data_IF_278365720456
#
_entry.id   IF_278365720456
#
_cell.length_a   1.000
_cell.length_b   1.000
_cell.length_c   1.000
_cell.angle_alpha   90.00
_cell.angle_beta   90.00
_cell.angle_gamma   90.00
#
_symmetry.space_group_name_H-M   'P 1'
#
loop_
_entity.id
_entity.type
_entity.pdbx_description
1 polymer ?
#
# COMPACT_ATOMS: atom_id res chain seq x y z
N UNK A 1 -45.24 11.03 47.75
CA UNK A 1 -44.17 11.45 46.19
C UNK A 1 -43.96 10.02 46.01
N UNK A 2 -44.40 10.20 44.40
CA UNK A 2 -43.78 9.28 43.29
C UNK A 2 -43.31 9.45 42.65
N UNK A 3 -41.67 10.14 42.06
CA UNK A 3 -41.71 10.69 40.74
C UNK A 3 -42.08 9.53 39.58
N UNK A 4 -42.77 10.35 38.89
CA UNK A 4 -43.60 9.89 37.37
C UNK A 4 -42.26 9.65 36.59
N UNK A 5 -41.71 9.11 36.21
CA UNK A 5 -40.58 9.06 35.39
C UNK A 5 -41.31 8.54 33.79
N UNK A 6 -41.31 9.86 33.03
CA UNK A 6 -41.64 10.01 31.85
C UNK A 6 -40.73 9.11 30.70
N UNK A 7 -41.63 8.30 29.99
CA UNK A 7 -40.68 7.36 29.40
C UNK A 7 -40.01 8.09 28.01
N UNK A 8 -40.53 8.88 27.55
CA UNK A 8 -40.27 9.89 26.67
C UNK A 8 -38.73 10.46 27.03
N UNK A 9 -38.85 10.83 27.72
CA UNK A 9 -37.25 11.27 28.43
C UNK A 9 -36.17 10.46 28.41
N UNK A 10 -36.19 9.17 28.57
CA UNK A 10 -35.24 8.37 28.17
C UNK A 10 -35.01 7.71 26.56
N UNK A 11 -36.15 7.88 25.61
CA UNK A 11 -35.92 8.12 24.50
C UNK A 11 -34.91 9.14 23.76
N UNK A 12 -35.35 10.47 24.34
CA UNK A 12 -34.65 11.15 23.75
C UNK A 12 -33.02 11.62 24.26
N UNK A 13 -33.14 10.78 25.34
CA UNK A 13 -31.29 10.85 26.37
C UNK A 13 -30.84 9.70 25.04
N UNK A 14 -31.26 8.44 24.52
CA UNK A 14 -30.46 7.88 23.80
C UNK A 14 -30.39 8.16 22.62
N UNK A 15 -31.04 9.30 21.64
CA UNK A 15 -31.27 9.95 20.49
C UNK A 15 -30.26 10.78 20.06
N UNK A 16 -29.95 11.68 21.71
CA UNK A 16 -29.10 12.44 21.81
C UNK A 16 -27.57 11.62 22.01
N UNK A 17 -27.82 10.92 22.24
CA UNK A 17 -26.02 10.07 22.66
C UNK A 17 -25.62 9.50 21.03
N UNK A 18 -26.85 9.33 20.64
CA UNK A 18 -26.46 8.91 19.11
C UNK A 18 -26.01 10.19 18.10
N UNK A 19 -26.52 11.30 18.43
CA UNK A 19 -26.08 12.12 18.09
C UNK A 19 -24.16 13.31 18.25
N UNK A 20 -24.84 13.26 19.60
CA UNK A 20 -23.33 13.99 19.74
C UNK A 20 -21.89 12.72 19.63
N UNK A 21 -22.07 11.40 19.67
CA UNK A 21 -21.40 10.75 19.18
C UNK A 21 -21.26 10.46 17.98
N UNK A 22 -20.69 11.14 17.03
CA UNK A 22 -20.45 11.35 15.27
C UNK A 22 -19.24 10.47 15.09
N UNK A 23 -19.13 9.48 15.88
CA UNK A 23 -18.22 8.28 15.53
C UNK A 23 -18.63 7.26 15.22
N UNK A 24 -18.91 7.13 14.02
CA UNK A 24 -19.48 5.92 13.07
C UNK A 24 -18.19 4.70 13.94
N UNK A 25 -19.16 3.23 13.95
CA UNK A 25 -18.56 1.89 13.82
C UNK A 25 -17.48 2.02 13.54
N UNK A 26 -16.00 1.62 14.58
CA UNK A 26 -14.69 1.55 13.73
C UNK A 26 -14.71 0.02 12.14
N UNK A 27 -14.39 0.65 11.21
CA UNK A 27 -14.22 -0.14 10.51
C UNK A 27 -14.05 -1.73 10.33
N UNK A 28 -13.88 -2.98 9.91
CA UNK A 28 -13.57 -3.85 10.54
C UNK A 28 -12.99 -5.04 9.11
N UNK A 29 -11.44 -5.34 8.90
CA UNK A 29 -11.04 -5.83 8.03
C UNK A 29 -10.80 -6.61 7.89
N UNK A 30 -10.66 -7.89 7.09
CA UNK A 30 -9.89 -9.12 7.11
C UNK A 30 -8.29 -8.88 6.84
N UNK A 31 -7.14 -9.31 7.90
CA UNK A 31 -6.45 -9.24 8.03
C UNK A 31 -5.51 -10.62 7.63
N UNK A 32 -4.61 -10.82 6.81
CA UNK A 32 -3.17 -11.38 6.32
C UNK A 32 -2.08 -11.31 5.73
N UNK A 33 -1.52 -11.89 5.77
CA UNK A 33 0.15 -11.86 4.69
C UNK A 33 0.37 -13.28 4.42
N UNK A 34 0.49 -14.11 3.44
CA UNK A 34 0.69 -15.27 3.34
C UNK A 34 1.53 -15.15 1.41
N UNK A 35 2.26 -16.40 1.68
CA UNK A 35 2.94 -16.59 0.27
C UNK A 35 1.91 -17.05 -0.69
N UNK A 36 1.87 -17.26 -1.91
CA UNK A 36 1.20 -16.83 -3.10
C UNK A 36 -0.10 -16.16 -3.21
N UNK A 37 -1.10 -16.43 -4.21
CA UNK A 37 -1.84 -15.22 -4.69
C UNK A 37 -3.07 -14.96 -3.74
N UNK A 38 -3.26 -15.66 -2.76
CA UNK A 38 -4.31 -15.49 -1.63
C UNK A 38 -3.93 -15.98 -0.36
N UNK A 39 -4.68 -14.88 0.57
CA UNK A 39 -4.32 -15.59 2.06
C UNK A 39 -5.86 -15.11 2.36
N UNK A 40 -6.34 -15.74 3.58
CA UNK A 40 -7.45 -15.67 4.71
C UNK A 40 -6.62 -15.83 5.77
N UNK A 41 -7.37 -14.45 6.82
CA UNK A 41 -6.87 -14.77 8.35
C UNK A 41 -8.44 -13.98 8.97
N UNK A 42 -7.93 -13.54 10.00
CA UNK A 42 -9.10 -12.95 11.20
C UNK A 42 -9.70 -11.51 10.77
N UNK A 43 -10.78 -11.54 10.77
CA UNK A 43 -11.36 -10.05 11.13
C UNK A 43 -10.66 -8.75 11.93
N UNK A 44 -10.20 -8.04 11.92
CA UNK A 44 -9.66 -6.99 13.06
C UNK A 44 -10.52 -6.16 13.17
N UNK A 45 -10.95 -5.00 13.77
CA UNK A 45 -11.28 -3.42 14.26
C UNK A 45 -9.97 -2.55 13.64
N UNK A 46 -10.11 -2.05 12.73
CA UNK A 46 -9.21 -0.89 12.55
C UNK A 46 -9.01 0.02 13.89
N UNK A 47 -7.96 0.35 13.89
CA UNK A 47 -7.11 1.40 14.59
C UNK A 47 -7.91 2.68 14.33
N UNK A 48 -7.68 4.05 14.85
CA UNK A 48 -8.06 5.10 14.84
C UNK A 48 -7.40 6.17 13.47
N UNK A 49 -8.33 6.38 12.96
CA UNK A 49 -7.94 6.97 11.28
C UNK A 49 -7.60 6.33 10.39
N UNK A 50 -7.55 4.44 10.32
CA UNK A 50 -7.60 3.79 9.41
C UNK A 50 -8.99 3.51 8.66
N UNK A 51 -9.67 3.81 7.73
CA UNK A 51 -10.72 4.12 7.31
C UNK A 51 -10.98 3.69 5.92
N UNK A 52 -10.02 2.40 5.43
CA UNK A 52 -10.33 1.63 4.54
C UNK A 52 -9.52 0.17 4.90
N UNK A 53 -10.01 -1.09 4.11
CA UNK A 53 -9.35 -2.21 4.34
C UNK A 53 -8.92 -2.55 2.73
N UNK A 54 -8.04 -2.70 2.56
CA UNK A 54 -6.89 -2.61 1.84
C UNK A 54 -6.84 -4.76 0.92
N UNK A 55 -6.53 -5.11 0.25
CA UNK A 55 -6.09 -6.38 -0.40
C UNK A 55 -5.00 -5.67 -1.53
N UNK A 56 -3.93 -6.48 -1.13
CA UNK A 56 -2.57 -6.84 -2.33
C UNK A 56 -1.88 -7.68 -2.75
N UNK A 57 -2.08 -8.62 -3.88
CA UNK A 57 -1.65 -9.25 -4.53
C UNK A 57 -0.62 -8.80 -5.27
N UNK A 58 0.74 -9.36 -5.04
CA UNK A 58 2.11 -9.10 -5.66
C UNK A 58 2.75 -9.87 -5.73
N UNK A 59 3.33 -9.77 -7.42
CA UNK A 59 4.78 -10.09 -7.77
C UNK A 59 5.63 -9.59 -7.33
N UNK A 60 6.98 -10.11 -6.74
CA UNK A 60 8.63 -9.24 -6.72
C UNK A 60 9.86 -10.79 -7.07
N UNK A 61 10.60 -9.62 -7.64
CA UNK A 61 11.86 -10.09 -7.84
C UNK A 61 12.99 -9.60 -6.71
N UNK A 62 14.19 -9.98 -5.93
CA UNK A 62 15.06 -9.38 -5.09
C UNK A 62 15.95 -10.54 -5.46
N UNK A 63 17.28 -10.27 -6.19
CA UNK A 63 18.39 -10.58 -6.47
C UNK A 63 18.04 -11.70 -7.38
N UNK A 64 16.99 -11.72 -8.17
CA UNK A 64 16.73 -12.84 -9.00
C UNK A 64 15.47 -13.89 -8.33
N UNK A 65 15.44 -13.64 -6.46
CA UNK A 65 14.54 -14.62 -5.92
C UNK A 65 13.44 -14.32 -6.39
N UNK A 66 12.57 -14.90 -6.89
CA UNK A 66 10.75 -14.64 -7.54
C UNK A 66 9.73 -15.22 -6.45
N UNK A 67 9.20 -14.25 -5.98
CA UNK A 67 7.76 -14.41 -4.85
C UNK A 67 6.41 -13.54 -5.35
N UNK A 68 5.47 -14.60 -5.26
CA UNK A 68 4.21 -14.20 -5.18
C UNK A 68 3.91 -14.28 -3.59
N UNK A 69 3.05 -13.27 -3.09
CA UNK A 69 2.34 -12.89 -1.89
C UNK A 69 1.42 -11.86 -2.01
N UNK A 70 0.48 -12.26 -1.04
CA UNK A 70 -1.07 -11.96 -0.35
C UNK A 70 -0.92 -11.34 0.79
N UNK A 71 -1.60 -9.53 0.82
CA UNK A 71 -1.58 -8.95 1.86
C UNK A 71 -2.52 -8.68 1.98
N UNK A 72 -3.66 -8.42 3.24
CA UNK A 72 -4.91 -8.16 3.61
C UNK A 72 -4.60 -7.05 4.87
N UNK A 73 -5.16 -6.06 5.16
CA UNK A 73 -5.10 -5.09 6.06
C UNK A 73 -5.87 -3.69 6.11
N UNK A 74 -5.77 -3.08 7.44
CA UNK A 74 -6.46 -1.78 7.41
C UNK A 74 -5.76 -0.79 7.06
N UNK A 75 -6.01 0.36 6.66
CA UNK A 75 -5.16 1.58 5.90
C UNK A 75 -5.96 2.59 6.27
N UNK A 76 -4.85 3.82 5.83
CA UNK A 76 -5.97 5.22 5.65
C UNK A 76 -6.31 4.86 3.40
N UNK A 77 -7.65 5.26 3.57
CA UNK A 77 -8.26 5.48 2.38
C UNK A 77 -7.56 6.39 1.29
N UNK A 78 -6.79 7.29 2.29
CA UNK A 78 -5.74 8.17 1.44
C UNK A 78 -4.56 7.94 1.04
N UNK A 79 -3.98 6.91 1.18
CA UNK A 79 -2.59 6.44 1.19
C UNK A 79 -2.75 5.34 0.64
N UNK A 80 -3.80 5.01 -0.11
CA UNK A 80 -4.77 3.57 -0.59
C UNK A 80 -4.80 4.30 -2.57
N UNK A 81 -3.81 3.57 -3.65
CA UNK A 81 -4.14 3.13 -4.41
C UNK A 81 -4.88 1.91 -5.13
N UNK A 82 -6.26 1.84 -5.46
CA UNK A 82 -6.57 0.50 -6.39
C UNK A 82 -6.45 0.24 -7.64
N UNK A 83 -5.70 -0.32 -7.99
CA UNK A 83 -5.16 -0.69 -9.37
C UNK A 83 -4.03 -1.52 -9.58
N UNK A 84 -3.13 -1.20 -10.78
CA UNK A 84 -1.90 -1.83 -11.24
C UNK A 84 -1.06 -0.61 -10.63
N UNK A 85 0.16 -1.16 -9.96
CA UNK A 85 1.19 -0.88 -10.07
C UNK A 85 2.66 -1.73 -10.52
N UNK A 86 3.68 -1.12 -10.69
CA UNK A 86 5.42 -2.16 -11.31
C UNK A 86 6.32 -0.51 -10.75
N UNK A 87 7.19 -1.52 -10.46
CA UNK A 87 8.73 -0.64 -9.96
C UNK A 87 9.84 -1.77 -10.11
N UNK A 88 10.36 -1.57 -11.31
CA UNK A 88 11.66 -1.78 -11.76
C UNK A 88 13.02 -1.29 -11.38
N UNK A 89 13.67 -1.69 -10.34
CA UNK A 89 15.17 -0.94 -9.91
C UNK A 89 16.10 -1.75 -10.47
N UNK A 90 16.42 -2.62 -11.21
CA UNK A 90 17.40 -3.46 -11.93
C UNK A 90 16.75 -4.42 -12.47
N UNK A 91 17.55 -5.13 -13.89
CA UNK A 91 16.80 -6.76 -14.14
C UNK A 91 16.31 -7.66 -13.28
N UNK A 92 17.03 -7.78 -12.15
CA UNK A 92 16.63 -9.01 -11.31
C UNK A 92 16.27 -8.18 -10.10
N UNK A 93 15.58 -7.03 -9.73
CA UNK A 93 15.00 -6.79 -8.70
C UNK A 93 13.68 -5.69 -9.27
N UNK A 94 12.27 -6.12 -8.94
CA UNK A 94 11.05 -5.41 -9.24
C UNK A 94 10.45 -5.78 -8.31
N UNK A 95 9.20 -4.78 -8.44
CA UNK A 95 7.93 -5.38 -7.75
C UNK A 95 6.65 -5.13 -8.28
N UNK A 96 5.50 -5.97 -8.63
CA UNK A 96 4.44 -5.22 -9.19
C UNK A 96 3.39 -6.07 -8.40
N UNK A 97 2.49 -5.37 -8.38
CA UNK A 97 1.07 -5.69 -7.95
C UNK A 97 0.07 -5.17 -8.15
N UNK A 98 -1.71 -5.79 -7.87
CA UNK A 98 -2.78 -5.29 -8.51
C UNK A 98 -3.36 -4.77 -6.39
N UNK A 99 -3.76 -3.75 -6.32
CA UNK A 99 -4.37 -3.34 -5.08
C UNK A 99 -5.64 -3.31 -4.99
N UNK A 100 -6.92 -3.20 -4.41
CA UNK A 100 -7.85 -3.23 -4.14
C UNK A 100 -8.40 -2.62 -2.90
N UNK A 101 -9.06 -0.81 -2.81
CA UNK A 101 -9.09 -0.53 -1.54
C UNK A 101 -10.71 -0.67 -1.46
N UNK A 102 -11.76 -0.48 -0.51
CA UNK A 102 -13.06 -0.28 0.07
C UNK A 102 -12.70 0.06 1.29
N UNK A 103 -14.34 0.54 1.70
CA UNK A 103 -14.38 1.41 3.48
C UNK A 103 -15.68 1.12 4.11
N UNK A 104 -16.01 -0.47 3.62
CA UNK A 104 -17.20 -1.23 4.35
C UNK A 104 -16.85 -2.20 4.87
N UNK A 105 -17.34 -2.91 6.11
CA UNK A 105 -16.96 -4.04 6.93
C UNK A 105 -16.75 -5.24 6.15
N UNK A 106 -15.43 -5.91 5.83
CA UNK A 106 -15.11 -7.46 5.90
C UNK A 106 -14.96 -7.24 3.73
N UNK A 107 -15.00 -6.28 3.27
CA UNK A 107 -15.17 -5.43 1.99
C UNK A 107 -14.04 -6.54 1.29
N UNK A 108 -12.65 -6.60 1.92
CA UNK A 108 -11.10 -7.13 1.33
C UNK A 108 -11.47 -8.76 1.45
N UNK A 109 -12.55 -9.61 1.67
CA UNK A 109 -12.44 -11.15 2.17
C UNK A 109 -11.78 -11.48 1.18
N UNK A 110 -12.64 -11.17 -0.46
CA UNK A 110 -12.39 -11.55 -1.93
C UNK A 110 -10.60 -11.55 -2.03
N UNK A 111 -11.10 -11.89 -3.67
CA UNK A 111 -9.35 -11.97 -4.36
C UNK A 111 -9.52 -10.85 -5.16
N UNK A 112 -8.33 -10.58 -5.12
CA UNK A 112 -7.90 -9.46 -6.81
C UNK A 112 -6.73 -10.49 -7.81
N UNK A 113 -6.94 -10.70 -8.47
CA UNK A 113 -6.22 -11.22 -9.57
C UNK A 113 -4.85 -10.95 -9.39
N UNK A 114 -3.75 -11.56 -9.15
CA UNK A 114 -2.01 -11.39 -9.88
C UNK A 114 -1.86 -10.76 -10.78
N UNK A 115 -0.88 -9.73 -10.64
CA UNK A 115 -0.27 -8.65 -12.07
C UNK A 115 -0.02 -9.37 -12.95
N UNK A 116 -0.66 -8.65 -13.65
CA UNK A 116 0.19 -8.82 -15.46
C UNK A 116 1.45 -8.49 -15.28
N UNK A 117 2.57 -9.07 -15.11
CA UNK A 117 4.36 -8.67 -15.27
C UNK A 117 4.60 -8.42 -16.79
N UNK A 118 4.40 -7.46 -17.59
CA UNK A 118 4.60 -7.58 -18.75
C UNK A 118 6.41 -6.85 -18.41
N UNK A 119 7.68 -7.04 -19.30
CA UNK A 119 9.11 -7.26 -18.67
C UNK A 119 9.38 -6.88 -20.10
N UNK A 120 8.81 -6.54 -20.82
CA UNK A 120 10.07 -6.00 -22.36
C UNK A 120 9.86 -4.28 -22.11
N UNK A 121 11.23 -4.43 -22.27
CA UNK A 121 11.84 -2.90 -22.23
C UNK A 121 11.08 -2.44 -23.37
N UNK A 122 10.90 -1.11 -22.70
CA UNK A 122 9.92 0.70 -23.25
C UNK A 122 10.67 1.07 -23.66
N UNK A 123 11.82 1.45 -24.01
CA UNK A 123 12.92 2.37 -24.36
C UNK A 123 12.69 3.35 -23.32
N UNK A 124 12.36 3.77 -22.20
CA UNK A 124 12.80 4.60 -21.18
C UNK A 124 13.94 4.00 -20.31
N UNK A 125 14.03 4.82 -19.71
CA UNK A 125 15.60 4.63 -18.47
C UNK A 125 15.02 5.62 -17.24
N UNK A 126 16.09 5.28 -16.10
CA UNK A 126 15.71 5.91 -14.77
C UNK A 126 16.96 5.72 -14.07
N UNK A 127 17.04 6.29 -12.80
CA UNK A 127 18.67 6.75 -12.10
C UNK A 127 17.92 5.37 -11.58
N UNK A 128 18.95 4.64 -10.76
CA UNK A 128 19.02 3.55 -10.26
C UNK A 128 19.90 3.28 -9.22
N UNK A 129 18.93 2.13 -8.10
CA UNK A 129 20.22 2.37 -6.98
C UNK A 129 18.95 1.50 -6.02
N UNK A 130 19.29 -0.01 -5.43
CA UNK A 130 18.42 -0.07 -3.87
C UNK A 130 20.00 0.00 -2.64
N UNK A 131 19.34 0.49 -1.73
CA UNK A 131 20.25 0.66 -0.65
C UNK A 131 19.65 0.84 0.57
N UNK A 132 20.13 -0.52 1.17
CA UNK A 132 19.32 -0.76 2.32
C UNK A 132 20.39 -0.06 3.48
N UNK A 133 19.50 0.03 4.69
CA UNK A 133 19.75 0.96 5.92
C UNK A 133 20.56 2.08 5.65
N UNK A 134 20.36 3.06 4.75
CA UNK A 134 19.93 4.55 3.93
C UNK A 134 19.23 5.15 3.45
N UNK A 135 19.37 6.27 3.99
CA UNK A 135 18.47 7.39 3.35
C UNK A 135 18.89 8.22 2.48
N UNK A 136 19.91 7.47 1.04
CA UNK A 136 20.42 8.25 0.08
C UNK A 136 20.51 7.71 -0.89
N UNK A 137 20.07 7.52 -2.25
CA UNK A 137 20.12 6.64 -3.52
C UNK A 137 20.92 7.43 -3.99
N UNK A 138 22.03 7.32 -4.68
CA UNK A 138 22.69 8.16 -5.71
C UNK A 138 22.38 8.02 -7.31
N UNK A 139 22.10 7.40 -7.31
CA UNK A 139 21.24 6.35 -9.24
C UNK A 139 22.10 6.37 -9.74
N UNK A 140 23.60 6.26 -9.43
CA UNK A 140 24.82 6.30 -10.51
C UNK A 140 24.34 4.85 -11.51
N UNK A 141 23.42 4.05 -11.51
CA UNK A 141 23.17 2.73 -12.60
C UNK A 141 22.07 3.54 -13.14
N UNK A 142 22.00 2.97 -14.40
CA UNK A 142 20.51 3.04 -14.91
C UNK A 142 19.66 1.70 -14.92
N UNK A 143 18.00 1.74 -14.51
CA UNK A 143 17.31 1.02 -14.85
C UNK A 143 16.56 0.94 -16.38
N UNK A 144 16.54 0.28 -16.87
CA UNK A 144 15.56 -0.06 -17.91
C UNK A 144 14.18 -0.06 -17.95
N UNK A 145 13.26 0.61 -18.10
CA UNK A 145 12.01 0.70 -17.74
C UNK A 145 11.26 -0.24 -18.53
N UNK A 146 10.28 -1.10 -18.40
CA UNK A 146 9.80 -2.07 -18.81
C UNK A 146 7.91 -2.30 -18.78
N UNK A 147 7.11 -2.71 -19.61
CA UNK A 147 5.78 -2.36 -20.24
C UNK A 147 5.45 -0.76 -19.69
N UNK A 148 4.62 -0.86 -18.99
CA UNK A 148 3.82 0.46 -18.32
C UNK A 148 4.54 1.43 -17.37
N UNK A 149 5.97 1.09 -17.68
CA UNK A 149 6.89 2.21 -16.42
C UNK A 149 7.08 3.15 -17.08
N UNK A 150 6.71 4.59 -16.83
CA UNK A 150 6.47 5.46 -17.64
C UNK A 150 7.24 6.99 -16.89
N UNK A 151 7.25 6.22 -15.83
CA UNK A 151 7.95 7.14 -14.62
C UNK A 151 9.39 6.69 -13.95
N UNK A 152 10.23 7.66 -13.71
CA UNK A 152 11.34 7.37 -12.66
C UNK A 152 10.52 7.80 -11.07
N UNK A 153 11.61 7.05 -9.96
CA UNK A 153 10.92 7.34 -8.87
C UNK A 153 12.23 7.57 -7.79
N UNK A 154 11.94 8.35 -6.83
CA UNK A 154 12.98 8.18 -5.58
C UNK A 154 11.97 8.43 -4.40
N UNK A 155 12.06 6.74 -3.44
CA UNK A 155 11.75 6.70 -2.69
C UNK A 155 12.56 6.31 -1.52
N UNK A 156 12.47 6.87 -0.43
CA UNK A 156 12.78 6.60 0.46
C UNK A 156 13.12 6.90 1.88
N UNK A 157 12.59 5.83 3.44
CA UNK A 157 11.83 6.00 4.47
C UNK A 157 12.80 4.46 5.35
N UNK A 158 11.67 4.04 5.69
CA UNK A 158 11.49 2.45 6.63
C UNK A 158 10.58 1.50 6.17
N UNK A 159 11.39 0.50 5.72
CA UNK A 159 10.66 -0.97 5.72
C UNK A 159 10.24 -1.66 6.60
N UNK A 160 8.97 -2.04 6.86
CA UNK A 160 9.00 -3.26 8.08
C UNK A 160 8.94 -4.30 7.63
N UNK A 161 9.85 -5.49 7.76
CA UNK A 161 9.61 -6.85 7.72
C UNK A 161 9.44 -7.74 9.06
N UNK A 162 8.54 -8.34 9.32
CA UNK A 162 7.98 -8.59 10.95
C UNK A 162 8.18 -7.82 11.54
N UNK A 163 9.30 -8.03 12.94
CA UNK A 163 10.07 -7.18 13.97
C UNK A 163 11.17 -6.38 13.69
N UNK A 164 11.28 -6.18 12.31
CA UNK A 164 12.68 -5.33 11.75
C UNK A 164 12.54 -4.03 11.04
N UNK A 165 12.34 -3.19 11.38
CA UNK A 165 12.11 -1.71 10.93
C UNK A 165 13.23 -1.11 10.57
N UNK A 166 13.72 -1.31 9.18
CA UNK A 166 15.21 -0.62 8.27
C UNK A 166 15.00 0.73 7.82
N UNK A 167 15.59 1.53 7.34
CA UNK A 167 15.99 2.93 6.75
C UNK A 167 16.03 2.00 5.27
N UNK A 168 15.69 2.51 3.95
CA UNK A 168 16.03 2.38 2.69
C UNK A 168 15.70 3.73 1.74
N UNK A 169 16.85 3.64 0.75
CA UNK A 169 16.60 4.59 -0.24
C UNK A 169 16.43 3.48 -1.39
N UNK A 170 15.77 4.13 -2.67
CA UNK A 170 15.57 3.31 -3.36
C UNK A 170 15.50 4.36 -5.10
N UNK A 171 15.94 4.01 -5.78
CA UNK A 171 15.16 4.57 -7.30
C UNK A 171 15.36 3.91 -8.72
N UNK A 172 14.53 4.29 -9.23
CA UNK A 172 14.09 3.46 -10.30
C UNK A 172 12.81 3.85 -11.55
N UNK A 173 12.23 2.89 -12.29
CA UNK A 173 11.37 3.23 -13.00
C UNK A 173 10.37 2.89 -12.26
N UNK A 174 9.15 3.61 -12.44
CA UNK A 174 7.50 3.17 -12.13
C UNK A 174 6.49 3.59 -13.22
N UNK A 175 5.63 2.40 -12.86
CA UNK A 175 4.23 3.52 -13.34
C UNK A 175 3.49 4.57 -13.03
N UNK A 176 3.04 5.24 -13.38
CA UNK A 176 2.46 6.42 -13.05
C UNK A 176 1.45 6.58 -11.62
N UNK A 177 0.91 5.44 -11.88
CA UNK A 177 0.16 5.04 -10.55
C UNK A 177 0.96 4.92 -9.24
N UNK A 178 2.22 4.76 -9.06
CA UNK A 178 3.48 5.04 -7.90
C UNK A 178 3.43 6.36 -7.66
N UNK A 179 2.92 7.64 -8.40
CA UNK A 179 3.11 9.00 -8.17
C UNK A 179 2.33 9.44 -7.14
N UNK A 180 0.88 8.39 -7.02
CA UNK A 180 -0.45 8.65 -5.85
C UNK A 180 0.32 9.39 -4.85
N UNK A 181 1.83 8.28 -4.64
CA UNK A 181 2.31 8.07 -3.22
C UNK A 181 3.04 9.04 -3.00
N UNK A 182 2.73 9.93 -1.73
CA UNK A 182 3.16 11.34 -0.87
C UNK A 182 4.21 10.76 0.23
N UNK A 183 5.37 11.44 0.34
CA UNK A 183 5.90 11.65 1.49
C UNK A 183 4.98 11.85 3.02
N UNK A 184 5.39 10.63 3.90
CA UNK A 184 4.33 10.68 4.86
C UNK A 184 3.43 9.10 4.68
N UNK A 185 3.26 9.35 3.80
CA UNK A 185 2.30 7.72 3.51
C UNK A 185 2.43 6.14 3.87
N UNK A 186 1.98 5.54 4.53
CA UNK A 186 2.05 4.43 4.72
C UNK A 186 2.01 3.18 3.09
N UNK A 187 2.34 2.77 2.37
CA UNK A 187 2.56 1.65 1.31
C UNK A 187 2.42 0.58 1.61
N UNK A 188 1.71 -0.36 1.01
CA UNK A 188 1.59 -2.24 1.62
C UNK A 188 1.95 -2.32 0.11
N UNK A 189 2.90 -3.27 0.50
CA UNK A 189 3.59 -4.64 -0.53
C UNK A 189 3.04 -5.55 0.09
N UNK A 190 2.82 -6.58 -0.96
CA UNK A 190 2.26 -8.00 -0.83
C UNK A 190 3.36 -8.60 0.21
N UNK A 191 4.75 -8.18 0.31
CA UNK A 191 6.04 -8.70 0.98
C UNK A 191 5.68 -7.44 2.46
N UNK A 192 6.13 -6.64 2.12
CA UNK A 192 6.87 -5.57 3.02
C UNK A 192 5.67 -4.49 3.14
N UNK A 193 5.44 -3.39 4.46
CA UNK A 193 5.34 -2.58 4.72
C UNK A 193 6.39 -1.39 4.61
N UNK A 194 6.06 -0.54 3.66
CA UNK A 194 6.57 0.63 3.78
C UNK A 194 6.19 2.14 4.24
N UNK A 195 7.21 2.87 4.83
CA UNK A 195 6.86 3.99 5.41
C UNK A 195 7.46 5.07 4.50
N UNK A 196 7.13 5.86 3.58
CA UNK A 196 7.90 6.89 3.21
C UNK A 196 8.19 8.12 4.19
N UNK A 197 9.38 8.39 3.43
CA UNK A 197 9.78 10.05 4.07
C UNK A 197 10.17 10.69 2.94
N UNK A 198 10.63 10.59 1.71
CA UNK A 198 10.51 11.03 0.49
C UNK A 198 10.15 10.19 -0.51
N UNK A 199 9.21 10.89 -1.23
CA UNK A 199 8.52 10.04 -2.56
C UNK A 199 8.81 11.02 -3.93
N UNK A 200 9.73 10.99 -4.61
CA UNK A 200 9.87 12.01 -5.93
C UNK A 200 9.26 10.73 -6.76
N UNK A 201 8.45 11.60 -7.96
CA UNK A 201 8.10 10.90 -9.12
C UNK A 201 8.08 12.02 -10.39
N UNK A 202 8.60 11.56 -11.27
CA UNK A 202 8.73 12.16 -12.52
C UNK A 202 9.02 11.34 -13.50
N UNK A 203 8.30 12.21 -15.13
CA UNK A 203 8.03 11.25 -16.26
C UNK A 203 9.55 11.12 -16.67
N UNK A 204 9.83 9.53 -17.12
CA UNK A 204 10.97 8.94 -17.42
C UNK A 204 11.53 9.42 -18.67
N UNK A 205 12.58 9.78 -18.99
CA UNK A 205 13.63 10.36 -19.88
C UNK A 205 13.05 9.23 -21.22
N UNK A 206 13.24 9.60 -22.20
CA UNK A 206 13.96 8.61 -23.76
C UNK A 206 15.09 8.30 -23.81
N UNK A 207 15.73 7.20 -23.79
CA UNK A 207 17.00 6.84 -24.48
C UNK A 207 17.31 7.67 -26.18
N UNK A 208 18.68 8.45 -25.53
CA UNK A 208 19.07 9.34 -26.72
C UNK A 208 19.40 7.99 -27.83
#
# INVERSE_FOLDING_TARGET
MRPSTRPGTFLLACMLFCTLLGLGCPLSCEVCRGSGPTCSGKTKTCEAGKDACVIVVGESATKGRHSVNTYKACMKFSDCYSGFVSTTMGPKDYMVSNTHCCQSDGCNRGSVPPPQNNRTENGLQCPACIVPFQETCPGTKAARCVGQETHCVYFAGNVQAGIINAKFATRGCATESACYTKPGAQVPSASYLYFLRRADCLPAPRQG
#
